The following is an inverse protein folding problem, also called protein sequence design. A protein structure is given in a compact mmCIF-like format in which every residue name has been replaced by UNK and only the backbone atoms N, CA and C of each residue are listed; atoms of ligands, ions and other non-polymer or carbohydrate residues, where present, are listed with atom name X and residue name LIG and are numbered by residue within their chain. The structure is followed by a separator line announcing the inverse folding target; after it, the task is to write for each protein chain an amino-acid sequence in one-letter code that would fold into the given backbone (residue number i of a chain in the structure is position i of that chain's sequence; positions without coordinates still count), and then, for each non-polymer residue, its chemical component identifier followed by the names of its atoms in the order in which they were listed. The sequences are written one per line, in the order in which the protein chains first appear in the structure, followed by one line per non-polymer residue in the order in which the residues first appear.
data_IF_158815592665
#
_entry.id   IF_158815592665
#
_cell.length_a   1.000
_cell.length_b   1.000
_cell.length_c   1.000
_cell.angle_alpha   90.00
_cell.angle_beta   90.00
_cell.angle_gamma   90.00
#
_symmetry.space_group_name_H-M   'P 1'
#
loop_
_entity.id
_entity.type
_entity.pdbx_description
1 polymer ?
#
# COMPACT_ATOMS: atom_id res chain seq x y z
N UNK A 1 -13.05 0.24 -28.92
CA UNK A 1 -14.06 -0.52 -28.37
C UNK A 1 -15.23 0.74 -27.83
N UNK A 2 -17.00 0.79 -28.97
CA UNK A 2 -17.83 1.31 -28.49
C UNK A 2 -19.32 1.07 -28.08
N UNK A 3 -19.15 0.50 -26.94
CA UNK A 3 -20.12 -0.08 -26.16
C UNK A 3 -21.35 0.66 -25.87
N UNK A 4 -22.13 0.39 -26.58
CA UNK A 4 -23.49 2.17 -26.32
C UNK A 4 -23.85 1.34 -24.97
N UNK A 5 -24.02 1.81 -23.72
CA UNK A 5 -24.63 1.75 -22.42
C UNK A 5 -25.95 2.00 -22.74
N UNK A 6 -27.17 1.30 -22.46
CA UNK A 6 -28.52 1.54 -22.35
C UNK A 6 -28.48 1.93 -20.30
N UNK A 7 -28.72 3.51 -20.32
CA UNK A 7 -28.75 3.73 -19.59
C UNK A 7 -29.94 4.18 -18.42
N UNK A 8 -30.59 3.06 -19.32
CA UNK A 8 -32.04 2.37 -18.31
C UNK A 8 -31.88 1.27 -17.43
N UNK A 9 -30.84 0.49 -17.37
CA UNK A 9 -30.33 -0.71 -16.17
C UNK A 9 -29.27 0.11 -14.99
N UNK A 10 -29.77 -0.11 -14.09
CA UNK A 10 -28.44 0.21 -12.97
C UNK A 10 -27.42 -1.24 -12.58
N UNK A 11 -26.93 -2.05 -13.64
CA UNK A 11 -25.97 -2.68 -13.49
C UNK A 11 -25.82 -2.67 -15.32
N UNK A 12 -24.31 -2.51 -15.51
CA UNK A 12 -23.37 -2.87 -17.16
C UNK A 12 -24.01 -4.24 -17.60
N UNK A 13 -24.37 -4.52 -18.63
CA UNK A 13 -24.32 -6.08 -19.19
C UNK A 13 -23.16 -6.67 -19.03
N UNK A 14 -23.19 -8.07 -18.97
CA UNK A 14 -21.85 -8.56 -18.73
C UNK A 14 -20.77 -8.79 -19.67
N UNK A 15 -20.11 -8.44 -19.88
CA UNK A 15 -18.56 -8.72 -21.01
C UNK A 15 -19.45 -9.49 -22.16
N UNK A 16 -19.43 -9.34 -23.33
CA UNK A 16 -19.49 -10.26 -24.42
C UNK A 16 -18.84 -11.93 -24.34
N UNK A 17 -17.59 -11.94 -24.05
CA UNK A 17 -17.30 -12.58 -24.02
C UNK A 17 -17.65 -13.86 -23.18
N UNK A 18 -18.38 -14.11 -22.47
CA UNK A 18 -19.26 -14.79 -21.51
C UNK A 18 -20.24 -15.68 -22.34
N UNK A 19 -20.70 -15.25 -23.27
CA UNK A 19 -20.59 -16.41 -24.57
C UNK A 19 -20.34 -17.47 -24.93
N UNK A 20 -18.73 -17.55 -24.96
CA UNK A 20 -17.19 -18.34 -25.30
C UNK A 20 -17.62 -19.88 -23.86
N UNK A 21 -18.01 -19.47 -22.50
CA UNK A 21 -18.01 -20.43 -22.09
C UNK A 21 -19.18 -21.26 -22.00
N UNK A 22 -18.92 -22.29 -23.07
CA UNK A 22 -19.57 -23.69 -23.15
C UNK A 22 -19.43 -24.67 -23.23
N UNK A 23 -19.84 -25.84 -22.30
CA UNK A 23 -19.50 -27.00 -21.96
C UNK A 23 -18.01 -27.64 -23.07
N UNK A 24 -18.99 -27.51 -24.86
CA UNK A 24 -17.84 -27.81 -25.56
C UNK A 24 -17.22 -27.31 -26.08
N UNK A 25 -16.55 -26.03 -25.98
CA UNK A 25 -15.25 -25.46 -25.90
C UNK A 25 -14.03 -25.59 -24.28
N UNK A 26 -15.02 -25.99 -23.46
CA UNK A 26 -14.07 -26.23 -22.44
C UNK A 26 -13.28 -27.70 -22.73
N UNK A 27 -14.21 -28.70 -23.10
CA UNK A 27 -13.76 -30.27 -23.48
C UNK A 27 -12.22 -29.66 -24.47
N UNK A 28 -12.98 -29.19 -25.67
CA UNK A 28 -11.72 -28.64 -26.60
C UNK A 28 -10.98 -27.86 -26.14
N UNK A 29 -10.74 -27.21 -25.25
CA UNK A 29 -9.54 -26.18 -24.32
C UNK A 29 -8.93 -27.19 -23.50
N UNK A 30 -9.75 -28.05 -22.27
CA UNK A 30 -9.00 -29.43 -21.80
C UNK A 30 -7.58 -30.43 -22.70
N UNK A 31 -8.61 -30.38 -23.88
CA UNK A 31 -7.83 -31.63 -25.11
C UNK A 31 -6.48 -30.62 -25.65
N UNK A 32 -6.72 -29.40 -25.76
CA UNK A 32 -5.46 -28.82 -26.25
C UNK A 32 -4.73 -28.31 -25.28
N UNK A 33 -4.96 -28.32 -24.05
CA UNK A 33 -3.75 -27.75 -22.70
C UNK A 33 -2.43 -28.95 -22.92
N UNK A 34 -3.10 -30.08 -23.34
CA UNK A 34 -2.09 -31.28 -22.97
C UNK A 34 -0.95 -31.51 -24.42
N UNK A 35 -1.27 -30.63 -25.47
CA UNK A 35 -0.77 -31.04 -27.06
C UNK A 35 0.00 -29.14 -26.55
N UNK A 36 1.29 -28.69 -26.52
CA UNK A 36 1.52 -27.68 -26.55
C UNK A 36 2.31 -27.55 -27.93
N UNK A 37 0.97 -26.86 -29.21
CA UNK A 37 1.27 -26.48 -30.32
C UNK A 37 0.66 -25.22 -30.10
N UNK A 38 1.59 -24.40 -30.27
CA UNK A 38 0.31 -22.94 -30.86
C UNK A 38 -0.30 -22.77 -32.24
N UNK A 39 -1.11 -23.62 -32.06
CA UNK A 39 -2.26 -23.57 -32.80
C UNK A 39 -2.44 -21.68 -32.47
N UNK A 40 -2.38 -20.92 -33.25
CA UNK A 40 -2.94 -19.88 -33.97
C UNK A 40 -4.51 -19.89 -32.90
N UNK A 41 -4.03 -19.47 -31.64
CA UNK A 41 -5.63 -19.38 -30.74
C UNK A 41 -6.84 -18.79 -31.58
N UNK A 42 -7.76 -19.11 -32.18
CA UNK A 42 -9.02 -18.50 -32.70
C UNK A 42 -9.35 -17.41 -31.56
N UNK A 43 -9.62 -16.21 -31.72
CA UNK A 43 -9.57 -15.15 -31.05
C UNK A 43 -10.33 -15.82 -29.63
N UNK A 44 -11.31 -16.41 -29.96
CA UNK A 44 -12.55 -16.78 -29.00
C UNK A 44 -11.93 -17.37 -27.92
N UNK A 45 -10.74 -18.60 -28.02
CA UNK A 45 -10.39 -19.66 -26.73
C UNK A 45 -9.33 -18.48 -26.08
N UNK A 46 -8.93 -16.95 -26.46
CA UNK A 46 -8.25 -16.67 -25.74
C UNK A 46 -8.95 -15.86 -24.68
N UNK A 47 -10.28 -16.13 -24.37
CA UNK A 47 -10.56 -15.59 -23.33
C UNK A 47 -11.09 -16.28 -22.13
N UNK A 48 -11.11 -17.85 -22.49
CA UNK A 48 -11.21 -18.99 -21.89
C UNK A 48 -9.93 -19.13 -20.61
N UNK A 49 -8.85 -18.35 -21.10
CA UNK A 49 -7.59 -18.68 -20.23
C UNK A 49 -7.90 -16.84 -18.83
N UNK A 50 -7.46 -17.21 -18.33
CA UNK A 50 -7.22 -15.54 -17.08
C UNK A 50 -6.22 -14.77 -17.86
N UNK A 51 -6.51 -13.44 -18.29
CA UNK A 51 -5.49 -12.45 -18.75
C UNK A 51 -3.76 -12.86 -17.76
N UNK A 52 -3.12 -12.67 -18.51
CA UNK A 52 -1.63 -12.33 -18.23
C UNK A 52 -1.98 -10.95 -16.77
N UNK A 53 -1.46 -10.70 -15.79
CA UNK A 53 -1.38 -10.02 -15.10
C UNK A 53 -0.58 -8.83 -15.68
N UNK A 54 -1.48 -7.34 -15.31
CA UNK A 54 -1.12 -6.34 -15.97
C UNK A 54 0.44 -6.16 -15.49
N UNK A 55 1.34 -5.67 -16.39
CA UNK A 55 2.45 -5.19 -16.35
C UNK A 55 2.80 -3.83 -15.27
N UNK A 56 1.58 -2.89 -15.86
CA UNK A 56 1.41 -1.79 -14.60
C UNK A 56 1.42 -1.76 -13.58
N UNK A 57 1.99 -0.18 -13.06
CA UNK A 57 2.29 -0.35 -11.64
C UNK A 57 1.53 0.20 -10.61
N UNK A 58 0.03 0.27 -11.53
CA UNK A 58 -1.59 0.81 -10.91
C UNK A 58 -2.63 0.28 -11.71
N UNK A 59 -3.55 0.19 -10.83
CA UNK A 59 -4.59 -0.55 -11.41
C UNK A 59 -6.10 0.28 -10.95
N UNK A 60 -6.82 0.65 -12.14
CA UNK A 60 -8.13 1.70 -11.62
C UNK A 60 -9.41 0.56 -11.26
N UNK A 61 -9.98 1.05 -10.30
CA UNK A 61 -11.21 0.20 -9.50
C UNK A 61 -12.22 1.32 -9.15
N UNK A 62 -13.62 1.50 -10.03
CA UNK A 62 -14.43 2.44 -9.34
C UNK A 62 -14.06 3.68 -9.38
N UNK A 63 -12.91 4.35 -10.21
CA UNK A 63 -12.93 5.57 -10.14
C UNK A 63 -11.46 5.82 -9.11
N UNK A 64 -11.00 4.81 -8.67
CA UNK A 64 -9.84 5.13 -7.42
C UNK A 64 -8.49 3.88 -7.86
N UNK A 65 -7.22 4.85 -7.94
CA UNK A 65 -6.18 4.09 -8.52
C UNK A 65 -5.68 3.28 -7.28
N UNK A 66 -5.29 2.13 -7.77
CA UNK A 66 -4.21 1.52 -6.74
C UNK A 66 -2.96 1.56 -6.87
N UNK A 67 -2.10 0.77 -6.31
CA UNK A 67 -0.51 0.55 -6.81
C UNK A 67 -0.79 -1.11 -6.52
N UNK A 68 -0.29 -1.68 -7.72
CA UNK A 68 0.26 -2.98 -7.42
C UNK A 68 1.25 -3.00 -6.92
N UNK A 69 2.53 -2.44 -7.12
CA UNK A 69 3.53 -2.60 -5.58
C UNK A 69 3.16 -1.65 -4.83
N UNK A 70 3.50 -1.87 -3.34
CA UNK A 70 3.40 -0.74 -2.51
C UNK A 70 4.62 -0.77 -2.19
N UNK A 71 5.17 -0.06 -3.17
CA UNK A 71 6.50 0.74 -2.83
C UNK A 71 5.88 1.73 -1.66
N UNK A 72 6.58 1.72 -0.69
CA UNK A 72 6.36 2.89 0.50
C UNK A 72 7.79 3.28 0.10
N UNK A 73 7.40 4.90 -0.19
CA UNK A 73 9.04 5.98 -0.80
C UNK A 73 9.35 6.50 0.16
N UNK A 74 10.82 6.17 0.05
CA UNK A 74 11.74 6.38 1.13
C UNK A 74 11.52 7.57 1.79
N UNK A 75 11.73 7.71 3.22
CA UNK A 75 11.81 8.77 3.98
C UNK A 75 12.61 10.17 2.89
N UNK A 76 13.89 10.25 2.19
CA UNK A 76 14.56 10.64 1.35
C UNK A 76 13.59 11.61 0.07
N UNK A 77 12.57 10.76 -0.12
CA UNK A 77 11.93 10.92 -1.43
C UNK A 77 10.98 11.71 -0.85
N UNK A 78 10.37 11.51 0.36
CA UNK A 78 9.32 12.45 1.07
C UNK A 78 9.91 13.78 1.84
N UNK A 79 10.99 13.85 1.51
CA UNK A 79 12.03 15.13 1.74
C UNK A 79 12.23 15.18 3.17
N UNK A 80 12.17 13.62 3.86
CA UNK A 80 12.14 13.57 5.42
C UNK A 80 13.51 13.52 5.76
N UNK A 81 14.42 13.94 6.09
CA UNK A 81 16.09 13.74 7.00
C UNK A 81 15.71 12.49 7.54
N UNK A 82 16.11 11.42 7.32
CA UNK A 82 16.62 9.78 8.45
C UNK A 82 17.36 10.96 9.77
N UNK A 83 16.90 11.23 10.69
CA UNK A 83 17.30 11.82 11.88
C UNK A 83 18.73 10.66 12.95
N UNK A 84 18.39 9.20 12.20
CA UNK A 84 19.51 8.33 12.57
C UNK A 84 20.38 7.29 11.69
N UNK A 85 21.04 6.73 11.96
CA UNK A 85 22.30 6.17 11.11
C UNK A 85 21.43 4.65 10.90
N UNK A 86 21.29 4.02 9.99
CA UNK A 86 20.79 2.82 9.81
C UNK A 86 21.32 1.70 10.70
N UNK A 87 22.78 1.67 10.97
CA UNK A 87 22.97 0.60 11.75
C UNK A 87 22.72 0.35 13.43
N UNK A 88 21.64 1.55 13.81
CA UNK A 88 21.41 1.26 15.06
C UNK A 88 20.08 0.16 15.25
N UNK A 89 19.89 -0.32 16.51
CA UNK A 89 18.61 -1.29 16.93
C UNK A 89 17.15 0.07 16.78
N UNK A 90 16.52 0.03 16.24
CA UNK A 90 15.22 1.08 16.07
C UNK A 90 14.55 1.06 17.16
N UNK A 91 14.99 0.25 17.90
CA UNK A 91 13.67 -0.06 19.41
C UNK A 91 14.80 1.10 20.16
N UNK A 92 15.70 0.82 20.16
CA UNK A 92 16.83 1.48 21.35
C UNK A 92 16.92 3.24 20.95
N UNK A 93 16.45 3.61 19.62
CA UNK A 93 16.14 4.94 18.96
C UNK A 93 14.92 5.77 19.61
N UNK A 94 13.63 4.45 19.59
CA UNK A 94 12.74 4.74 20.08
C UNK A 94 12.17 4.99 21.39
N UNK A 95 13.29 4.60 21.98
CA UNK A 95 13.49 4.47 23.72
C UNK A 95 13.89 6.05 24.06
N UNK A 96 15.00 5.90 23.54
CA UNK A 96 15.90 6.96 22.83
C UNK A 96 14.53 8.61 23.47
N UNK A 97 13.79 8.35 21.91
CA UNK A 97 13.00 9.42 21.88
C UNK A 97 12.19 9.44 23.09
N UNK A 98 11.35 8.38 23.28
CA UNK A 98 10.27 8.09 24.44
C UNK A 98 11.08 9.37 25.71
N UNK A 99 12.21 8.84 26.14
CA UNK A 99 12.60 9.89 27.01
C UNK A 99 12.77 10.90 26.75
N UNK A 100 13.19 11.58 25.38
CA UNK A 100 13.43 12.76 25.17
C UNK A 100 11.88 13.38 25.50
N UNK A 101 10.85 13.24 24.97
CA UNK A 101 9.32 13.61 24.82
C UNK A 101 9.10 13.60 26.25
N UNK A 102 9.27 12.41 26.76
CA UNK A 102 8.92 12.64 28.98
C UNK A 102 9.90 14.14 29.20
N UNK A 103 10.83 14.26 28.75
CA UNK A 103 11.78 15.04 29.51
C UNK A 103 11.76 15.99 29.27
N UNK A 104 10.73 16.95 28.05
CA UNK A 104 10.36 17.57 27.51
C UNK A 104 9.34 18.50 28.11
N UNK A 105 8.46 17.23 28.08
CA UNK A 105 6.92 17.64 28.80
C UNK A 105 7.33 17.68 30.61
N UNK A 106 8.29 17.41 31.20
CA UNK A 106 8.64 17.82 32.57
C UNK A 106 9.30 18.80 32.62
N UNK A 107 10.31 19.40 31.54
CA UNK A 107 10.78 21.00 31.52
C UNK A 107 9.70 22.11 31.33
N UNK A 108 8.60 21.87 30.75
CA UNK A 108 7.40 22.44 29.85
C UNK A 108 6.63 22.82 31.32
N UNK A 109 6.57 21.39 32.20
CA UNK A 109 5.77 21.62 33.85
C UNK A 109 6.71 22.67 34.43
N UNK A 110 7.84 22.06 34.68
CA UNK A 110 8.70 23.69 35.37
C UNK A 110 8.75 24.22 34.84
N UNK A 111 8.73 24.91 33.84
CA UNK A 111 8.73 26.21 32.98
C UNK A 111 7.54 26.73 33.97
N UNK A 112 6.29 26.40 33.70
CA UNK A 112 4.88 26.66 33.99
C UNK A 112 4.79 26.95 35.41
N UNK A 113 5.47 26.92 35.86
CA UNK A 113 5.58 26.51 37.68
C UNK A 113 6.65 27.51 37.69
N UNK A 114 7.43 27.39 37.42
CA UNK A 114 8.58 29.17 37.65
C UNK A 114 8.11 30.31 36.97
N UNK A 115 8.06 30.46 36.02
CA UNK A 115 7.51 31.52 34.82
C UNK A 115 6.92 31.02 33.19
N UNK A 116 5.00 31.24 33.65
CA UNK A 116 4.10 30.66 33.25
C UNK A 116 4.27 31.25 31.48
N UNK A 117 4.69 32.80 31.73
CA UNK A 117 5.00 33.53 30.51
C UNK A 117 6.07 32.97 29.20
N UNK A 118 6.99 32.71 29.40
CA UNK A 118 7.89 31.63 28.94
C UNK A 118 7.16 30.57 28.04
N UNK A 119 6.19 29.87 28.86
CA UNK A 119 5.95 28.20 28.54
C UNK A 119 5.04 28.36 27.29
N UNK A 120 4.55 29.18 26.65
CA UNK A 120 3.84 29.22 24.91
C UNK A 120 4.94 29.27 24.10
N UNK A 121 6.04 30.17 24.17
CA UNK A 121 6.89 30.38 23.49
C UNK A 121 8.25 28.79 23.27
N UNK A 122 8.00 28.26 24.10
CA UNK A 122 8.68 26.55 23.99
C UNK A 122 8.22 25.79 23.53
N UNK A 123 6.65 25.79 23.49
CA UNK A 123 5.86 24.76 22.80
C UNK A 123 6.04 24.70 21.15
N UNK A 124 6.02 25.69 20.98
CA UNK A 124 5.87 25.93 18.99
C UNK A 124 7.02 25.63 18.44
N UNK A 125 8.53 25.50 19.26
CA UNK A 125 9.95 24.71 18.63
C UNK A 125 9.91 23.22 18.76
N UNK A 126 8.76 22.55 19.57
CA UNK A 126 8.74 21.27 19.89
C UNK A 126 7.90 20.75 18.92
N UNK A 127 6.80 21.20 18.76
CA UNK A 127 6.05 20.93 18.24
C UNK A 127 6.17 20.03 16.47
N UNK A 128 7.25 21.15 15.99
CA UNK A 128 7.66 20.88 14.58
C UNK A 128 8.63 19.74 14.52
N UNK A 129 9.62 19.30 15.51
CA UNK A 129 10.42 18.46 16.03
C UNK A 129 9.72 16.94 16.10
N UNK A 130 8.91 17.11 17.03
CA UNK A 130 7.61 15.83 17.44
C UNK A 130 6.91 14.95 16.19
N UNK A 131 6.46 15.84 15.36
CA UNK A 131 5.72 16.01 14.15
C UNK A 131 6.49 15.29 13.00
N UNK A 132 7.66 15.82 12.56
CA UNK A 132 8.80 15.21 12.31
C UNK A 132 9.08 13.51 13.07
N UNK A 133 8.94 13.50 14.02
CA UNK A 133 9.60 12.07 14.37
C UNK A 133 8.32 11.15 14.52
N UNK A 134 7.07 11.64 14.13
CA UNK A 134 5.80 10.66 13.83
C UNK A 134 5.85 9.57 12.75
N UNK A 135 6.12 10.32 11.53
CA UNK A 135 6.40 10.13 10.50
C UNK A 135 7.35 9.11 10.16
N UNK A 136 8.34 8.40 11.41
CA UNK A 136 9.04 7.34 11.19
C UNK A 136 8.27 6.17 11.63
N UNK A 137 6.94 6.52 12.26
CA UNK A 137 5.96 5.07 12.66
C UNK A 137 5.61 4.62 11.11
N UNK A 138 6.62 4.54 10.04
CA UNK A 138 6.03 3.57 9.14
C UNK A 138 6.33 2.15 9.05
N UNK A 139 6.31 1.98 10.60
CA UNK A 139 6.20 0.47 10.92
C UNK A 139 5.37 -0.62 10.48
N UNK A 140 4.81 -0.35 9.46
CA UNK A 140 3.26 -1.52 9.39
C UNK A 140 4.12 -2.46 8.71
N UNK A 141 5.46 -2.16 7.50
CA UNK A 141 5.98 -3.58 6.69
C UNK A 141 6.54 -4.34 7.59
N UNK A 142 7.41 -3.96 8.34
CA UNK A 142 8.11 -4.90 9.42
C UNK A 142 7.31 -5.70 10.25
N UNK A 143 6.38 -5.23 11.11
CA UNK A 143 4.98 -5.58 11.60
C UNK A 143 3.88 -6.86 10.63
N UNK A 144 3.73 -6.17 9.49
CA UNK A 144 3.08 -7.37 8.35
C UNK A 144 3.95 -8.76 8.71
N UNK A 145 5.53 -8.47 8.01
CA UNK A 145 6.34 -9.20 7.93
C UNK A 145 6.39 -10.68 8.85
N UNK A 146 6.57 -9.67 10.04
CA UNK A 146 6.67 -10.68 11.48
C UNK A 146 5.19 -11.42 11.43
N UNK A 147 3.82 -10.51 11.38
CA UNK A 147 2.68 -11.24 11.21
C UNK A 147 2.56 -12.73 10.47
N UNK A 148 3.08 -12.44 9.39
CA UNK A 148 3.06 -13.26 8.12
C UNK A 148 4.06 -14.81 8.52
N UNK A 149 4.67 -14.59 9.09
CA UNK A 149 5.90 -15.52 9.73
C UNK A 149 5.09 -16.53 10.92
N UNK A 150 4.47 -15.95 11.80
CA UNK A 150 4.03 -16.41 12.69
C UNK A 150 2.82 -17.50 12.53
N UNK A 151 1.86 -17.23 11.32
CA UNK A 151 0.60 -17.47 10.64
C UNK A 151 1.64 -19.28 10.41
N UNK A 152 2.39 -19.54 9.78
CA UNK A 152 3.26 -20.55 9.04
C UNK A 152 3.77 -21.22 10.12
N UNK A 153 3.57 -21.11 11.49
CA UNK A 153 4.27 -22.12 12.63
C UNK A 153 2.94 -22.59 13.56
#
# INVERSE_FOLDING_TARGET
MTETQNISNAFPLPPDHYKYFTDENLDILESLKGEQKEIEKKDVFRFLEPPLPPEDEKFTVFGRVFPLKNINPELKDQGVEKLFDSDNDASVELRKLTFLVVKEYMDLLKTLSTEPKNAIRRTYRQNADTVCKHGLLGYRDVEADSKTANIFM
#
